data_IF_350187397881
#
_entry.id   IF_350187397881
#
_cell.length_a   1.000
_cell.length_b   1.000
_cell.length_c   1.000
_cell.angle_alpha   90.00
_cell.angle_beta   90.00
_cell.angle_gamma   90.00
#
_symmetry.space_group_name_H-M   'P 1'
#
loop_
_entity.id
_entity.type
_entity.pdbx_description
1 polymer ?
#
# COMPACT_ATOMS: atom_id res chain seq x y z
N UNK A 1 -19.60 1.88 7.96
CA UNK A 1 -18.86 3.10 8.04
C UNK A 1 -17.97 3.13 8.88
N UNK A 2 -16.54 3.62 8.05
CA UNK A 2 -15.05 3.55 9.43
C UNK A 2 -15.67 4.08 10.01
N UNK A 3 -15.83 5.24 10.49
CA UNK A 3 -15.89 6.52 11.71
C UNK A 3 -16.89 5.34 12.49
N UNK A 4 -17.90 4.51 12.37
CA UNK A 4 -18.77 4.16 13.33
C UNK A 4 -18.02 2.68 13.90
N UNK A 5 -17.34 1.99 13.00
CA UNK A 5 -16.29 1.08 12.90
C UNK A 5 -15.45 1.31 14.50
N UNK A 6 -14.86 2.46 14.01
CA UNK A 6 -13.70 2.86 14.83
C UNK A 6 -14.29 3.74 16.02
N UNK A 7 -15.58 4.32 15.87
CA UNK A 7 -15.62 4.67 17.39
C UNK A 7 -15.89 3.03 17.89
N UNK A 8 -16.83 2.50 17.51
CA UNK A 8 -17.22 0.99 18.18
C UNK A 8 -16.20 0.55 18.73
N UNK A 9 -15.01 0.47 18.36
CA UNK A 9 -13.88 0.00 18.56
C UNK A 9 -13.42 0.45 19.76
N UNK A 10 -13.24 2.25 19.74
CA UNK A 10 -12.91 3.01 20.47
C UNK A 10 -13.44 3.04 21.84
N UNK A 11 -14.49 2.59 22.23
CA UNK A 11 -15.85 2.16 22.94
C UNK A 11 -15.45 1.63 23.88
N UNK A 12 -14.70 0.17 23.38
CA UNK A 12 -14.56 -1.14 24.11
C UNK A 12 -13.03 -0.95 24.53
N UNK A 13 -12.16 -0.24 24.37
CA UNK A 13 -11.39 0.21 24.72
C UNK A 13 -11.43 1.46 25.96
N UNK A 14 -10.98 0.99 27.18
CA UNK A 14 -10.89 1.87 28.32
C UNK A 14 -9.91 3.13 27.71
N UNK A 15 -10.22 4.18 28.66
CA UNK A 15 -9.66 5.59 27.98
C UNK A 15 -8.39 5.57 27.56
N UNK A 16 -7.40 4.45 28.16
CA UNK A 16 -5.95 4.69 27.97
C UNK A 16 -5.34 3.47 26.93
N UNK A 17 -6.29 3.13 26.67
CA UNK A 17 -5.56 1.89 25.88
C UNK A 17 -5.02 1.81 24.12
N UNK A 18 -4.51 2.39 24.06
CA UNK A 18 -3.90 2.82 22.71
C UNK A 18 -2.39 3.26 22.67
N UNK A 19 -1.51 2.65 22.56
CA UNK A 19 -0.06 2.86 22.70
C UNK A 19 0.65 3.82 21.44
N UNK A 20 -0.14 3.24 19.86
CA UNK A 20 0.40 3.79 18.86
C UNK A 20 -0.67 3.36 17.77
N UNK A 21 -0.98 4.21 16.77
CA UNK A 21 -2.16 3.87 15.59
C UNK A 21 -0.91 3.51 14.23
N UNK A 22 -1.55 2.50 13.76
CA UNK A 22 -0.81 2.29 12.22
C UNK A 22 -1.74 2.45 11.48
N UNK A 23 -1.04 2.96 10.22
CA UNK A 23 -2.35 3.28 8.84
C UNK A 23 -1.58 2.73 8.18
N UNK A 24 -2.49 2.35 6.65
CA UNK A 24 -2.00 2.41 5.39
C UNK A 24 -2.02 3.45 4.84
N UNK A 25 -0.75 4.03 4.43
CA UNK A 25 -0.70 5.31 3.69
C UNK A 25 -0.80 5.24 1.82
N UNK A 26 -0.99 3.57 1.26
CA UNK A 26 -1.03 3.59 0.20
C UNK A 26 0.46 3.25 -0.67
N UNK A 27 0.28 2.53 -1.86
CA UNK A 27 -0.42 3.37 -2.57
C UNK A 27 -2.05 2.37 -3.07
N UNK A 28 -3.01 3.33 -3.44
CA UNK A 28 -4.46 3.17 -3.59
C UNK A 28 -5.04 3.73 -4.51
N UNK A 29 -6.44 3.79 -3.43
CA UNK A 29 -7.61 4.80 -3.70
C UNK A 29 -7.31 5.96 -3.06
N UNK A 30 -6.93 7.27 -3.62
CA UNK A 30 -6.86 8.06 -3.62
C UNK A 30 -8.06 8.95 -2.28
N UNK A 31 -9.43 8.78 -2.66
CA UNK A 31 -10.50 9.11 -1.64
C UNK A 31 -10.29 8.31 -0.66
N UNK A 32 -9.95 6.87 -0.45
CA UNK A 32 -9.69 6.22 0.55
C UNK A 32 -8.51 5.96 1.35
N UNK A 33 -7.52 6.58 1.06
CA UNK A 33 -6.60 6.36 1.77
C UNK A 33 -6.58 8.08 2.18
N UNK A 34 -7.32 9.07 1.48
CA UNK A 34 -7.51 10.27 2.37
C UNK A 34 -8.48 9.80 3.75
N UNK A 35 -9.19 9.27 3.64
CA UNK A 35 -10.62 8.95 4.62
C UNK A 35 -9.73 8.80 5.88
N UNK A 36 -9.07 7.27 5.52
CA UNK A 36 -8.50 6.70 6.45
C UNK A 36 -6.78 7.32 7.17
N UNK A 37 -6.33 8.17 6.55
CA UNK A 37 -5.02 8.64 7.15
C UNK A 37 -5.49 9.79 7.88
N UNK A 38 -6.98 10.76 6.98
CA UNK A 38 -7.59 12.23 8.44
C UNK A 38 -8.07 11.45 9.41
N UNK A 39 -8.47 10.04 9.55
CA UNK A 39 -9.13 9.73 10.99
C UNK A 39 -8.15 9.20 11.50
N UNK A 40 -6.84 8.71 11.24
CA UNK A 40 -5.45 8.47 12.10
C UNK A 40 -4.76 9.46 12.90
N UNK A 41 -5.19 10.67 11.68
CA UNK A 41 -4.82 11.97 12.30
C UNK A 41 -5.06 12.86 13.14
N UNK A 42 -6.55 13.08 12.89
CA UNK A 42 -7.66 13.17 14.00
C UNK A 42 -6.96 12.74 14.79
N UNK A 43 -7.45 11.36 15.43
CA UNK A 43 -7.02 10.47 16.75
C UNK A 43 -6.00 10.57 16.81
N UNK A 44 -4.87 10.58 16.76
CA UNK A 44 -2.82 10.91 16.92
C UNK A 44 -3.48 12.60 16.95
N UNK A 45 -3.74 13.65 17.11
CA UNK A 45 -3.28 14.69 17.27
C UNK A 45 -4.50 14.91 18.24
N UNK A 46 -5.74 14.48 18.59
CA UNK A 46 -6.63 14.47 19.35
C UNK A 46 -6.42 13.70 20.98
N UNK A 47 -5.58 12.86 20.94
CA UNK A 47 -5.72 12.12 22.27
C UNK A 47 -3.68 12.18 21.89
N UNK A 48 -2.62 12.75 21.30
CA UNK A 48 -1.59 12.76 21.58
C UNK A 48 -0.86 11.36 21.02
N UNK A 49 -1.61 10.27 20.16
CA UNK A 49 -1.15 9.02 20.24
C UNK A 49 -0.24 8.98 19.07
N UNK A 50 0.90 8.24 18.89
CA UNK A 50 1.73 8.34 18.05
C UNK A 50 1.49 7.63 16.72
N UNK A 51 1.85 8.13 15.38
CA UNK A 51 1.56 7.30 14.18
C UNK A 51 2.62 6.94 13.51
N UNK A 52 1.99 5.45 12.84
CA UNK A 52 3.19 5.15 12.07
C UNK A 52 2.24 4.64 10.09
N UNK A 53 2.89 4.99 9.34
CA UNK A 53 2.47 4.71 7.84
C UNK A 53 3.39 3.74 7.94
N UNK A 54 2.56 2.80 6.87
CA UNK A 54 3.02 1.82 6.18
C UNK A 54 2.59 1.59 5.01
N UNK A 55 3.40 1.37 3.67
CA UNK A 55 2.75 1.17 2.44
C UNK A 55 1.73 -0.02 1.92
N UNK A 56 0.97 0.03 1.50
CA UNK A 56 -0.08 -1.08 0.67
C UNK A 56 0.64 -2.28 0.71
N UNK A 57 1.69 -2.39 -0.63
CA UNK A 57 2.33 -3.13 -1.27
C UNK A 57 3.30 -3.80 -0.03
N UNK A 58 3.94 -3.31 1.11
CA UNK A 58 4.38 -3.98 2.06
C UNK A 58 3.49 -5.06 2.94
N UNK A 59 2.52 -4.27 2.72
CA UNK A 59 1.52 -4.91 3.71
C UNK A 59 0.95 -5.94 3.25
N UNK A 60 0.58 -6.37 2.13
CA UNK A 60 0.15 -7.16 0.93
C UNK A 60 1.31 -8.72 0.81
N UNK A 61 2.32 -8.05 1.07
CA UNK A 61 3.62 -9.00 0.56
C UNK A 61 3.84 -9.25 2.14
N UNK A 62 3.58 -9.27 3.17
CA UNK A 62 4.14 -9.12 4.51
C UNK A 62 3.62 -11.03 4.87
N UNK A 63 2.70 -11.60 4.16
CA UNK A 63 2.22 -12.61 4.73
C UNK A 63 2.91 -14.35 3.79
N UNK A 64 3.84 -13.46 2.82
CA UNK A 64 5.05 -14.40 2.16
C UNK A 64 6.35 -14.41 2.96
N UNK A 65 6.20 -14.20 3.85
CA UNK A 65 7.75 -14.34 4.62
C UNK A 65 8.31 -15.34 4.73
N UNK A 66 7.46 -16.62 4.15
CA UNK A 66 7.99 -18.17 4.38
C UNK A 66 8.78 -18.52 2.71
N UNK A 67 8.10 -17.80 1.92
CA UNK A 67 8.35 -17.66 0.14
C UNK A 67 9.88 -17.21 0.22
N UNK A 68 10.45 -18.28 -0.25
CA UNK A 68 11.53 -18.18 -0.30
C UNK A 68 12.05 -18.42 -2.21
N UNK A 69 11.18 -17.27 -2.45
CA UNK A 69 11.03 -17.31 -3.87
C UNK A 69 11.02 -15.37 -4.13
N UNK A 70 11.42 -15.00 -5.36
CA UNK A 70 11.26 -13.45 -5.89
C UNK A 70 9.62 -14.01 -6.20
N UNK A 71 8.95 -12.59 -5.55
CA UNK A 71 8.01 -12.41 -5.27
C UNK A 71 7.37 -10.84 -5.91
N UNK A 72 6.53 -10.67 -7.05
CA UNK A 72 6.23 -9.14 -7.35
C UNK A 72 4.86 -9.14 -6.81
N UNK A 73 4.26 -8.09 -6.18
CA UNK A 73 2.94 -7.34 -6.35
C UNK A 73 2.93 -6.39 -7.16
N UNK A 74 1.84 -6.58 -7.64
CA UNK A 74 1.06 -5.92 -8.67
C UNK A 74 0.11 -5.21 -8.40
N UNK A 75 -0.60 -4.16 -8.30
CA UNK A 75 -1.66 -3.10 -7.59
C UNK A 75 -2.48 -2.26 -8.68
N UNK A 76 -3.86 -1.94 -8.94
CA UNK A 76 -4.06 -1.34 -9.68
C UNK A 76 -3.36 0.02 -9.81
N UNK A 77 -3.25 0.98 -9.99
CA UNK A 77 -3.04 2.54 -10.66
C UNK A 77 -3.95 3.35 -10.85
N UNK A 78 -4.98 2.62 -11.84
CA UNK A 78 -5.66 3.36 -13.20
C UNK A 78 -5.60 3.37 -13.98
N UNK A 79 -5.85 3.67 -15.13
CA UNK A 79 -5.61 4.01 -16.76
C UNK A 79 -4.66 3.01 -17.07
N UNK A 80 -4.64 2.08 -16.88
CA UNK A 80 -3.85 0.95 -17.33
C UNK A 80 -2.51 0.91 -16.78
N UNK A 81 -2.17 2.00 -15.49
CA UNK A 81 -1.06 1.95 -15.00
C UNK A 81 -0.94 0.96 -13.89
N UNK A 82 -0.09 0.41 -12.89
CA UNK A 82 -0.05 -0.12 -11.86
C UNK A 82 1.04 -0.12 -10.86
N UNK A 83 0.70 0.04 -9.53
CA UNK A 83 1.74 0.12 -8.57
C UNK A 83 2.68 -1.56 -8.15
N UNK A 84 3.90 -1.08 -8.45
CA UNK A 84 4.39 -2.41 -8.34
C UNK A 84 5.86 -2.69 -7.10
N UNK A 85 6.29 -3.30 -6.69
CA UNK A 85 7.46 -4.08 -6.03
C UNK A 85 7.60 -5.05 -6.01
N UNK A 86 9.32 -6.14 -5.85
CA UNK A 86 9.46 -6.32 -5.85
C UNK A 86 10.14 -7.28 -4.11
N UNK A 87 9.59 -8.31 -3.85
CA UNK A 87 9.96 -8.66 -2.68
C UNK A 87 10.41 -10.01 -2.74
N UNK A 88 11.21 -10.30 -1.68
CA UNK A 88 11.36 -12.08 -1.37
C UNK A 88 11.86 -12.01 0.18
N UNK A 89 11.34 -13.28 0.80
CA UNK A 89 10.71 -13.34 1.95
C UNK A 89 10.11 -12.36 2.59
N UNK A 90 9.12 -11.90 2.17
CA UNK A 90 8.17 -10.66 2.38
C UNK A 90 8.69 -9.26 2.56
N UNK A 91 10.02 -9.27 2.38
CA UNK A 91 10.99 -8.11 2.24
C UNK A 91 10.97 -7.54 1.33
N UNK A 92 10.56 -6.14 1.17
CA UNK A 92 10.22 -5.41 -0.37
C UNK A 92 12.36 -5.31 -0.87
N UNK A 93 12.39 -5.69 -1.86
CA UNK A 93 13.78 -5.56 -2.76
C UNK A 93 13.51 -4.51 -4.09
N UNK A 94 14.31 -3.79 -3.63
CA UNK A 94 14.00 -2.35 -4.74
C UNK A 94 13.44 -1.44 -4.36
N UNK A 95 12.83 -0.66 -5.15
CA UNK A 95 11.92 0.50 -4.99
C UNK A 95 10.67 0.79 -5.46
N UNK A 96 9.82 1.27 -5.07
CA UNK A 96 8.32 0.97 -6.28
C UNK A 96 7.98 1.66 -7.34
N UNK A 97 7.82 1.09 -8.03
CA UNK A 97 7.62 1.50 -9.64
C UNK A 97 5.78 1.41 -9.74
N UNK A 98 5.73 2.96 -10.55
CA UNK A 98 4.39 2.80 -11.18
C UNK A 98 4.79 3.03 -12.49
N UNK A 99 3.93 1.49 -12.96
CA UNK A 99 4.45 0.69 -14.36
C UNK A 99 3.01 0.86 -15.39
N UNK A 100 3.36 1.14 -16.73
CA UNK A 100 1.90 0.89 -17.30
C UNK A 100 2.47 -0.56 -17.72
N UNK A 101 1.54 -0.85 -18.90
CA UNK A 101 1.47 -2.51 -19.53
C UNK A 101 2.76 -2.87 -19.78
N UNK A 102 3.54 -2.40 -20.86
CA UNK A 102 4.71 -2.36 -21.45
C UNK A 102 5.94 -2.68 -20.57
N UNK A 103 5.61 -1.44 -19.18
CA UNK A 103 6.71 -1.24 -18.38
C UNK A 103 6.52 -2.84 -17.86
N UNK A 104 5.38 -3.14 -16.82
CA UNK A 104 5.38 -4.09 -16.38
C UNK A 104 5.84 -5.64 -16.65
N UNK A 105 5.02 -5.61 -18.15
CA UNK A 105 5.97 -6.86 -19.15
C UNK A 105 6.93 -6.80 -19.15
N UNK A 106 8.27 -5.66 -19.44
CA UNK A 106 9.89 -5.62 -19.62
C UNK A 106 10.45 -5.92 -17.69
N UNK A 107 9.50 -5.59 -16.82
CA UNK A 107 9.90 -6.10 -15.26
C UNK A 107 9.19 -7.55 -14.82
N UNK A 108 8.69 -7.94 -15.75
CA UNK A 108 8.56 -9.39 -15.42
C UNK A 108 9.14 -10.50 -16.15
N UNK A 109 9.76 -9.85 -17.57
CA UNK A 109 10.71 -10.58 -18.43
C UNK A 109 12.29 -10.77 -17.88
N UNK A 110 12.46 -9.73 -17.06
CA UNK A 110 13.75 -9.34 -16.84
C UNK A 110 14.23 -11.42 -15.49
N UNK A 111 13.39 -11.60 -14.80
CA UNK A 111 13.98 -12.77 -13.91
C UNK A 111 12.21 -13.62 -13.30
N UNK A 112 12.79 -14.54 -13.53
CA UNK A 112 11.27 -15.59 -12.69
C UNK A 112 10.69 -15.00 -11.48
N UNK A 113 9.64 -14.65 -11.29
CA UNK A 113 8.53 -14.33 -10.08
C UNK A 113 7.40 -15.15 -10.01
N UNK A 114 7.04 -14.81 -8.52
CA UNK A 114 5.43 -15.27 -8.32
C UNK A 114 5.26 -13.89 -8.46
N UNK A 115 3.68 -14.08 -8.80
CA UNK A 115 2.96 -12.73 -8.99
C UNK A 115 2.22 -12.59 -7.89
N UNK A 116 1.60 -11.87 -7.53
CA UNK A 116 0.37 -11.47 -6.39
C UNK A 116 0.00 -10.39 -7.08
N UNK A 117 -1.91 -9.90 -7.64
CA UNK A 117 -2.31 -9.30 -7.93
C UNK A 117 -3.79 -9.73 -7.78
N UNK A 118 -4.61 -8.20 -7.62
CA UNK A 118 -6.18 -8.35 -7.54
C UNK A 118 -6.83 -7.91 -8.82
N UNK A 119 -6.19 -8.30 -9.76
CA UNK A 119 -6.52 -7.35 -11.13
C UNK A 119 -6.15 -8.10 -12.13
N UNK A 120 -6.96 -8.14 -13.33
CA UNK A 120 -6.61 -9.31 -14.51
C UNK A 120 -5.51 -8.17 -14.98
N UNK A 121 -4.47 -9.46 -15.61
CA UNK A 121 -3.09 -9.09 -16.22
C UNK A 121 -3.50 -9.06 -18.21
N UNK A 122 -3.00 -8.55 -18.73
CA UNK A 122 -2.92 -8.64 -20.32
C UNK A 122 -2.96 -9.84 -20.25
N UNK A 123 -3.04 -10.63 -21.36
CA UNK A 123 -2.51 -12.37 -21.80
C UNK A 123 -1.22 -12.16 -21.98
N UNK A 124 -0.75 -11.30 -22.74
CA UNK A 124 1.23 -11.13 -22.69
C UNK A 124 1.64 -11.35 -21.87
N UNK A 125 1.09 -10.54 -20.94
CA UNK A 125 1.85 -10.84 -19.27
C UNK A 125 1.35 -12.86 -18.84
N UNK A 126 0.03 -12.55 -18.60
CA UNK A 126 0.12 -14.02 -17.97
C UNK A 126 0.42 -15.31 -18.77
N UNK A 127 0.90 -15.10 -19.85
CA UNK A 127 1.62 -15.87 -20.85
C UNK A 127 3.21 -16.29 -20.85
N UNK A 128 3.50 -15.44 -20.07
CA UNK A 128 5.13 -15.47 -19.62
C UNK A 128 5.51 -16.58 -18.83
N UNK A 129 6.01 -17.43 -19.12
CA UNK A 129 6.30 -18.86 -18.82
C UNK A 129 7.40 -19.03 -17.67
N UNK A 130 7.72 -18.05 -17.30
CA UNK A 130 9.20 -18.03 -16.27
C UNK A 130 8.16 -16.82 -14.80
N UNK A 131 7.19 -16.92 -14.76
CA UNK A 131 6.10 -16.43 -13.76
C UNK A 131 4.90 -17.60 -13.55
N UNK A 132 4.59 -17.24 -11.71
CA UNK A 132 3.19 -17.99 -11.07
C UNK A 132 2.77 -16.99 -10.78
N UNK A 133 1.22 -17.31 -10.80
CA UNK A 133 -0.16 -16.38 -10.15
C UNK A 133 -0.12 -16.82 -8.73
N UNK A 134 -0.07 -16.10 -7.68
CA UNK A 134 -0.75 -17.06 -6.28
C UNK A 134 -1.91 -16.21 -6.40
N UNK A 135 -3.14 -16.69 -5.37
CA UNK A 135 -4.44 -16.73 -5.03
C UNK A 135 -4.58 -15.19 -5.04
N UNK A 136 -5.48 -14.53 -5.73
CA UNK A 136 -5.48 -12.98 -5.63
C UNK A 136 -6.55 -12.74 -4.90
N UNK A 137 -6.96 -13.79 -3.59
CA UNK A 137 -7.73 -13.15 -2.37
C UNK A 137 -6.71 -12.82 -1.14
N UNK A 138 -5.05 -12.91 -1.71
CA UNK A 138 -4.35 -12.80 -0.77
C UNK A 138 -3.81 -11.27 -1.33
N UNK A 139 -4.18 -10.82 -2.70
CA UNK A 139 -3.67 -9.49 -2.88
C UNK A 139 -4.53 -8.32 -2.44
N UNK A 140 -4.87 -8.32 -0.92
CA UNK A 140 -5.14 -7.11 -0.37
C UNK A 140 -4.69 -6.71 1.24
N UNK A 141 -4.47 -5.84 1.27
CA UNK A 141 -3.80 -5.21 2.70
C UNK A 141 -4.69 -5.88 3.51
N UNK A 142 -4.29 -6.43 4.63
CA UNK A 142 -4.57 -6.62 5.88
C UNK A 142 -4.34 -6.04 7.04
N UNK A 143 -5.29 -5.83 7.77
CA UNK A 143 -4.83 -5.07 9.07
C UNK A 143 -3.79 -5.72 10.07
N UNK A 144 -4.20 -6.57 10.22
CA UNK A 144 -3.18 -8.02 11.19
C UNK A 144 -1.69 -7.65 10.86
N UNK A 145 -1.39 -7.76 9.41
CA UNK A 145 -0.51 -7.29 9.12
C UNK A 145 0.15 -5.75 8.68
N UNK A 146 -0.90 -5.15 9.01
CA UNK A 146 -0.46 -3.29 8.87
C UNK A 146 0.47 -3.22 10.36
N UNK A 147 -0.32 -3.85 11.37
CA UNK A 147 0.06 -3.53 12.87
C UNK A 147 1.40 -4.13 12.79
N UNK A 148 1.62 -5.70 12.12
CA UNK A 148 2.93 -6.50 12.09
C UNK A 148 4.20 -5.94 11.89
N UNK A 149 3.91 -5.34 10.89
CA UNK A 149 4.72 -4.60 10.10
C UNK A 149 5.21 -3.47 10.94
N UNK A 150 4.24 -2.19 11.08
CA UNK A 150 4.28 -0.76 12.20
C UNK A 150 5.02 -1.72 13.27
N UNK A 151 4.63 -2.52 14.13
CA UNK A 151 5.49 -2.69 15.56
C UNK A 151 6.55 -2.74 15.86
N UNK A 152 8.33 -2.78 14.84
CA UNK A 152 9.01 -2.45 15.13
C UNK A 152 9.17 -1.16 15.06
N UNK A 153 8.77 -0.30 14.70
CA UNK A 153 9.21 1.01 14.53
C UNK A 153 8.42 1.34 15.55
N UNK A 154 6.96 1.13 16.30
CA UNK A 154 6.28 1.44 17.33
C UNK A 154 7.38 1.07 18.52
N UNK A 155 8.24 -0.13 18.80
CA UNK A 155 9.09 -0.64 19.52
C UNK A 155 10.48 0.21 19.93
N UNK A 156 10.91 0.75 19.00
CA UNK A 156 11.75 1.62 18.55
C UNK A 156 11.38 2.96 18.70
N UNK A 157 10.44 3.72 19.01
CA UNK A 157 9.40 5.12 19.02
C UNK A 157 9.83 5.78 18.04
N UNK A 158 9.94 5.15 16.79
CA UNK A 158 9.92 5.44 15.44
C UNK A 158 9.04 5.87 14.61
N UNK A 159 7.95 6.94 15.01
CA UNK A 159 7.00 7.41 14.94
C UNK A 159 6.92 8.67 13.28
N UNK A 160 5.66 8.76 12.95
CA UNK A 160 5.64 10.06 11.88
C UNK A 160 4.88 10.99 12.63
N UNK A 161 4.84 11.82 12.44
CA UNK A 161 4.91 13.12 12.19
C UNK A 161 3.05 13.64 11.47
N UNK A 162 2.18 13.39 12.61
CA UNK A 162 0.73 13.56 12.33
C UNK A 162 0.27 14.67 11.68
N UNK A 163 1.16 15.45 11.72
CA UNK A 163 1.32 16.86 10.78
C UNK A 163 1.50 16.89 9.46
N UNK A 164 2.46 16.25 9.40
CA UNK A 164 3.37 16.34 7.58
C UNK A 164 3.19 14.97 6.88
N UNK A 165 2.80 13.90 8.27
CA UNK A 165 2.74 12.80 7.01
C UNK A 165 1.32 12.84 6.23
N UNK A 166 1.62 12.04 4.65
CA UNK A 166 1.12 12.22 3.60
C UNK A 166 0.63 10.90 2.97
N UNK A 167 -0.28 10.68 2.27
CA UNK A 167 -0.51 9.46 1.76
C UNK A 167 0.64 9.08 0.28
N UNK A 168 1.27 8.32 0.73
CA UNK A 168 2.38 7.60 -0.43
C UNK A 168 1.45 7.63 -1.91
N UNK A 169 1.67 8.86 -2.29
CA UNK A 169 1.20 9.35 -3.88
C UNK A 169 2.59 9.26 -4.72
N UNK A 170 2.10 7.91 -5.55
CA UNK A 170 3.45 7.13 -6.91
C UNK A 170 2.79 8.00 -8.20
N UNK A 171 1.51 8.85 -7.70
CA UNK A 171 1.02 9.47 -8.83
C UNK A 171 0.14 9.98 -8.48
N UNK A 172 0.40 11.42 -9.17
CA UNK A 172 -0.29 12.92 -8.89
C UNK A 172 -2.17 12.97 -9.60
N UNK A 173 -3.11 13.40 -8.93
CA UNK A 173 -4.46 13.06 -8.81
C UNK A 173 -4.76 13.35 -10.24
N UNK A 174 -5.99 13.08 -10.86
CA UNK A 174 -6.57 13.11 -12.16
C UNK A 174 -6.70 14.94 -12.73
N UNK A 175 -7.17 15.36 -11.41
CA UNK A 175 -7.26 17.16 -11.87
C UNK A 175 -5.94 17.85 -11.83
N UNK A 176 -4.92 17.57 -11.15
CA UNK A 176 -3.13 17.77 -11.18
C UNK A 176 -3.12 17.81 -12.97
N UNK A 177 -3.02 16.43 -13.10
CA UNK A 177 -3.12 15.90 -14.38
C UNK A 177 -3.75 16.78 -15.59
N UNK A 178 -4.71 17.09 -15.51
CA UNK A 178 -5.48 17.43 -16.57
C UNK A 178 -5.27 19.29 -16.48
N UNK A 179 -4.88 20.03 -15.58
CA UNK A 179 -4.29 21.46 -15.09
C UNK A 179 -3.18 20.92 -16.21
N UNK A 180 -1.34 20.43 -15.90
CA UNK A 180 -0.38 20.61 -16.57
C UNK A 180 -0.55 20.45 -18.18
N UNK A 181 -1.91 19.54 -18.44
CA UNK A 181 -1.79 19.49 -20.09
C UNK A 181 -2.84 20.50 -20.23
N UNK A 182 -3.59 21.39 -19.90
CA UNK A 182 -3.88 22.43 -20.31
C UNK A 182 -2.66 23.63 -20.21
N UNK A 183 -1.76 23.90 -19.56
CA UNK A 183 -1.01 24.71 -19.54
C UNK A 183 0.15 24.32 -20.74
N UNK A 184 0.36 22.88 -20.59
CA UNK A 184 1.38 22.51 -21.91
C UNK A 184 0.82 22.79 -23.23
N UNK A 185 -0.68 23.35 -23.14
CA UNK A 185 -0.85 23.75 -24.95
C UNK A 185 -0.97 24.75 -25.00
N UNK A 186 -0.34 25.80 -23.97
CA UNK A 186 -0.42 27.72 -24.32
C UNK A 186 0.80 27.59 -24.24
#
# INVERSE_FOLDING_TARGET
NLFIEAQRILEHLTHNGIDAIAVDIGPGQFTSLRVGLSLAKGLALSRNIPLVGITSLDIIAAPFNFLDAPLLVVVNAYRGEFYTARYHRGQRKGKYLLLDQSGLFQELKKRPAWVLTNIELDREITQIKEIKFLNKEFAMPQASRLVQLAWPRISEKKFDDPESIEPFYMKRTDAERTLDKKDAIK
#
